data_IF_980519298773
#
_entry.id   IF_980519298773
#
_cell.length_a   1.000
_cell.length_b   1.000
_cell.length_c   1.000
_cell.angle_alpha   90.00
_cell.angle_beta   90.00
_cell.angle_gamma   90.00
#
_symmetry.space_group_name_H-M   'P 1'
#
loop_
_entity.id
_entity.type
_entity.pdbx_description
1 polymer ?
#
# COMPACT_ATOMS: atom_id res chain seq x y z
N UNK A 1 3.19 21.96 10.87
CA UNK A 1 1.79 21.07 11.74
C UNK A 1 1.06 22.46 11.81
N UNK A 2 -0.28 23.05 12.13
CA UNK A 2 -1.70 23.57 12.15
C UNK A 2 -2.40 23.39 13.61
N UNK A 3 -2.46 24.10 14.36
CA UNK A 3 -3.54 23.94 15.42
C UNK A 3 -5.00 24.02 14.87
N UNK A 4 -5.91 22.71 15.10
CA UNK A 4 -6.66 22.30 14.44
C UNK A 4 -7.98 22.65 15.23
N UNK A 5 -7.76 22.67 16.74
CA UNK A 5 -8.99 22.70 17.56
C UNK A 5 -9.02 21.47 18.07
N UNK A 6 -10.09 21.43 18.94
CA UNK A 6 -10.21 19.59 19.78
C UNK A 6 -11.15 19.08 19.36
N UNK A 7 -10.43 17.52 19.53
CA UNK A 7 -10.92 16.15 18.32
C UNK A 7 -11.27 16.39 16.99
N UNK A 8 -10.56 17.21 16.39
CA UNK A 8 -10.24 17.48 14.98
C UNK A 8 -10.69 16.09 14.10
N UNK A 9 -11.03 15.52 13.33
CA UNK A 9 -11.12 13.85 12.30
C UNK A 9 -10.98 14.92 10.95
N UNK A 10 -10.90 13.89 10.10
CA UNK A 10 -10.32 13.62 8.48
C UNK A 10 -11.85 14.32 8.17
N UNK A 11 -13.14 14.42 8.33
CA UNK A 11 -14.16 14.97 7.79
C UNK A 11 -14.22 16.55 7.78
N UNK A 12 -14.00 16.81 9.35
CA UNK A 12 -13.48 18.35 9.69
C UNK A 12 -12.43 18.78 8.74
N UNK A 13 -11.63 18.62 8.44
CA UNK A 13 -10.72 19.17 7.46
C UNK A 13 -10.97 18.86 6.16
N UNK A 14 -11.50 17.96 5.44
CA UNK A 14 -12.36 18.35 4.69
C UNK A 14 -13.43 19.15 4.38
N UNK A 15 -14.31 19.44 5.32
CA UNK A 15 -14.99 20.61 5.72
C UNK A 15 -14.84 22.09 5.89
N UNK A 16 -13.52 21.86 5.79
CA UNK A 16 -12.53 23.30 6.64
C UNK A 16 -12.53 24.06 5.25
N UNK A 17 -13.19 25.57 5.68
CA UNK A 17 -13.07 26.70 4.63
C UNK A 17 -10.83 27.23 4.44
N UNK A 18 -10.21 26.16 5.01
CA UNK A 18 -8.43 26.51 5.51
C UNK A 18 -7.69 26.06 4.53
N UNK A 19 -7.58 26.99 3.99
CA UNK A 19 -6.16 26.77 2.20
C UNK A 19 -5.12 25.99 2.77
N UNK A 20 -4.47 25.36 3.84
CA UNK A 20 -3.64 24.18 3.89
C UNK A 20 -4.95 22.80 4.04
N UNK A 21 -5.47 22.73 3.99
CA UNK A 21 -6.84 21.88 4.26
C UNK A 21 -7.52 21.53 2.78
N UNK A 22 -7.22 22.61 1.84
CA UNK A 22 -8.52 22.33 0.52
C UNK A 22 -8.32 21.33 -0.47
N UNK A 23 -6.88 20.64 -0.47
CA UNK A 23 -6.35 19.10 -0.76
C UNK A 23 -7.57 17.95 -0.68
N UNK A 24 -7.96 17.86 1.44
CA UNK A 24 -7.89 16.74 1.54
C UNK A 24 -9.70 16.89 1.74
N UNK A 25 -9.85 15.59 0.77
CA UNK A 25 -11.07 14.89 0.07
C UNK A 25 -11.50 14.05 0.91
N UNK A 26 -10.68 13.44 2.13
CA UNK A 26 -11.27 12.44 2.33
C UNK A 26 -12.41 12.55 3.87
N UNK A 27 -13.20 11.73 4.07
CA UNK A 27 -13.93 11.77 5.55
C UNK A 27 -13.26 11.08 6.50
N UNK A 28 -12.52 9.72 5.83
CA UNK A 28 -12.48 9.12 6.59
C UNK A 28 -10.69 9.05 7.36
N UNK A 29 -10.31 8.18 7.54
CA UNK A 29 -9.09 7.32 8.06
C UNK A 29 -8.80 6.25 8.98
N UNK A 30 -7.37 5.70 9.49
CA UNK A 30 -7.34 4.84 10.17
C UNK A 30 -6.92 5.91 11.70
N UNK A 31 -7.38 5.74 12.77
CA UNK A 31 -7.40 6.20 14.00
C UNK A 31 -6.30 5.14 14.96
N UNK A 32 -5.12 5.36 15.79
CA UNK A 32 -4.57 4.84 16.40
C UNK A 32 -4.76 5.35 17.85
N UNK A 33 -5.62 4.56 18.35
CA UNK A 33 -5.32 5.04 20.64
C UNK A 33 -4.32 4.74 20.88
N UNK A 34 -4.15 5.58 22.10
CA UNK A 34 -2.81 4.87 23.52
C UNK A 34 -3.52 3.71 24.13
N UNK A 35 -3.03 2.71 24.49
CA UNK A 35 -3.15 1.17 25.16
C UNK A 35 -3.28 2.06 26.75
N UNK A 36 -4.09 1.40 27.32
CA UNK A 36 -4.34 1.65 29.00
C UNK A 36 -2.93 1.83 29.81
N UNK A 37 -1.35 1.44 29.24
CA UNK A 37 -0.41 1.55 29.91
C UNK A 37 0.16 3.34 29.19
N UNK A 38 -0.65 4.53 28.15
CA UNK A 38 -0.25 4.74 28.20
C UNK A 38 0.82 5.17 26.87
N UNK A 39 1.12 3.54 26.21
CA UNK A 39 1.85 3.59 25.21
C UNK A 39 0.92 3.63 23.96
N UNK A 40 1.47 4.16 22.90
CA UNK A 40 0.99 4.29 21.75
C UNK A 40 1.43 2.98 20.59
N UNK A 41 0.60 1.89 19.85
CA UNK A 41 1.27 0.95 18.84
C UNK A 41 2.50 1.35 18.44
N UNK A 42 3.05 0.50 18.01
CA UNK A 42 3.81 0.27 17.27
C UNK A 42 4.51 -0.99 16.30
N UNK A 43 4.83 -0.27 15.20
CA UNK A 43 4.74 -2.03 13.49
C UNK A 43 3.41 -1.37 12.73
N UNK A 44 3.60 -2.34 12.05
CA UNK A 44 2.80 -1.69 10.59
C UNK A 44 1.37 -2.38 10.47
N UNK A 45 0.58 -1.50 10.66
CA UNK A 45 -0.84 -1.49 10.65
C UNK A 45 -1.67 -1.93 9.16
N UNK A 46 -2.41 -2.48 8.96
CA UNK A 46 -3.08 -2.74 7.64
C UNK A 46 -4.33 -1.68 7.61
N UNK A 47 -4.52 -1.15 6.32
CA UNK A 47 -5.89 -0.11 6.48
C UNK A 47 -6.94 -0.83 6.50
N UNK A 48 -7.23 -1.63 7.12
CA UNK A 48 -8.73 -2.20 7.48
C UNK A 48 -9.80 -2.28 8.71
N UNK A 49 -11.14 -2.43 8.81
CA UNK A 49 -11.84 -2.04 9.76
C UNK A 49 -11.24 -3.49 10.98
N UNK A 50 -10.42 -2.87 11.96
CA UNK A 50 -10.41 -3.96 12.94
C UNK A 50 -11.53 -4.53 13.82
N UNK A 51 -11.60 -5.69 13.80
CA UNK A 51 -12.90 -5.93 14.42
C UNK A 51 -12.94 -6.38 15.76
N UNK A 52 -11.82 -6.55 16.49
CA UNK A 52 -11.22 -6.89 17.94
C UNK A 52 -11.01 -5.58 18.85
N UNK A 53 -11.94 -5.88 20.33
CA UNK A 53 -11.52 -5.36 21.12
C UNK A 53 -10.27 -5.47 21.79
N UNK A 54 -9.13 -5.75 21.14
CA UNK A 54 -8.01 -5.90 21.57
C UNK A 54 -6.82 -4.95 21.16
N UNK A 55 -7.01 -4.67 19.68
CA UNK A 55 -6.06 -3.70 18.90
C UNK A 55 -6.81 -1.91 18.95
N UNK A 56 -5.61 -1.48 19.13
CA UNK A 56 -5.96 0.22 19.48
C UNK A 56 -5.76 1.01 17.91
N UNK A 57 -6.62 0.01 17.17
CA UNK A 57 -6.74 1.04 15.48
C UNK A 57 -8.36 0.69 15.43
N UNK A 58 -8.76 1.51 14.59
CA UNK A 58 -10.09 1.73 13.73
C UNK A 58 -10.34 2.86 12.88
N UNK A 59 -10.49 2.06 11.87
CA UNK A 59 -11.27 2.76 10.79
C UNK A 59 -12.52 3.50 10.90
N UNK A 60 -12.06 4.91 10.95
CA UNK A 60 -13.34 5.85 11.15
C UNK A 60 -13.78 6.66 9.93
N UNK A 61 -15.09 7.01 9.77
CA UNK A 61 -15.53 7.50 8.52
C UNK A 61 -16.21 6.57 7.57
N UNK A 62 -16.55 5.20 8.08
CA UNK A 62 -17.19 4.33 6.84
C UNK A 62 -16.23 4.23 5.68
N UNK A 63 -15.12 4.49 5.71
CA UNK A 63 -13.44 4.85 5.06
C UNK A 63 -13.63 3.00 4.38
N UNK A 64 -13.20 2.96 2.91
CA UNK A 64 -13.03 1.42 2.31
C UNK A 64 -11.70 1.41 3.30
N UNK A 65 -11.63 -0.14 3.32
CA UNK A 65 -10.24 -1.36 3.71
C UNK A 65 -9.47 -1.54 2.69
N UNK A 66 -8.43 -1.65 2.77
CA UNK A 66 -7.13 -1.72 2.01
C UNK A 66 -6.04 -3.18 2.80
N UNK A 67 -6.68 -4.61 2.79
CA UNK A 67 -6.16 -5.23 3.48
C UNK A 67 -5.09 -5.47 3.37
N UNK A 68 -4.15 -5.32 2.27
CA UNK A 68 -2.94 -5.47 1.51
C UNK A 68 -2.24 -4.41 2.23
N UNK A 69 -2.18 -3.17 1.99
CA UNK A 69 -1.64 -1.74 2.52
C UNK A 69 -1.55 -1.59 3.85
N UNK A 70 -0.40 -1.36 4.20
CA UNK A 70 -0.64 -0.91 5.23
C UNK A 70 0.29 0.19 5.85
N UNK A 71 0.39 1.00 7.03
CA UNK A 71 0.81 2.36 7.49
C UNK A 71 2.11 1.64 8.48
N UNK A 72 3.35 1.37 8.70
CA UNK A 72 4.34 1.25 9.66
C UNK A 72 4.36 2.41 10.79
N UNK A 73 4.19 2.39 12.02
CA UNK A 73 3.83 3.51 12.42
C UNK A 73 5.16 3.42 13.95
N UNK A 74 5.70 4.29 14.37
CA UNK A 74 6.69 4.36 15.00
C UNK A 74 6.79 5.16 15.81
N UNK A 75 7.23 4.79 17.05
CA UNK A 75 7.06 6.18 18.45
C UNK A 75 8.60 5.85 19.40
N UNK A 76 8.89 6.84 20.41
CA UNK A 76 9.79 6.89 21.37
C UNK A 76 9.03 7.45 22.47
N UNK A 77 9.40 6.65 23.34
CA UNK A 77 9.21 7.03 25.16
C UNK A 77 7.80 7.13 25.17
N UNK A 78 7.49 6.69 27.02
CA UNK A 78 6.46 6.64 27.38
C UNK A 78 6.02 7.38 28.11
N UNK A 79 5.17 8.65 27.83
CA UNK A 79 4.16 8.92 26.99
C UNK A 79 4.77 8.86 25.97
N UNK A 80 4.56 8.76 24.49
CA UNK A 80 4.74 9.01 23.20
C UNK A 80 4.91 10.61 23.17
N UNK A 81 5.31 11.31 22.68
CA UNK A 81 5.65 12.65 22.34
C UNK A 81 6.05 13.26 21.05
N UNK A 82 6.27 11.83 19.74
CA UNK A 82 6.81 11.97 18.42
C UNK A 82 6.30 10.74 18.25
N UNK A 83 6.54 11.12 16.86
CA UNK A 83 6.01 9.85 15.72
C UNK A 83 6.25 9.86 14.01
N UNK A 84 6.81 9.09 13.80
CA UNK A 84 6.93 8.74 12.51
C UNK A 84 6.16 7.98 12.06
N UNK A 85 6.50 7.89 10.52
CA UNK A 85 5.59 6.79 9.76
C UNK A 85 6.19 6.18 8.21
N UNK A 86 5.91 5.64 7.94
CA UNK A 86 6.12 5.12 6.68
C UNK A 86 4.60 4.21 5.97
N UNK A 87 3.91 5.03 4.88
CA UNK A 87 2.76 4.11 4.49
C UNK A 87 2.92 3.82 2.95
N UNK A 88 1.97 2.65 2.70
CA UNK A 88 1.97 2.28 1.43
C UNK A 88 1.08 2.56 0.25
N UNK A 89 0.02 3.65 1.48
CA UNK A 89 -0.47 4.45 0.55
C UNK A 89 -0.38 6.05 0.50
N UNK A 90 -0.95 7.03 -0.59
CA UNK A 90 -0.80 8.47 -0.03
C UNK A 90 -1.81 9.14 1.34
N UNK A 91 -0.86 9.96 2.24
CA UNK A 91 -1.18 10.45 3.37
C UNK A 91 -1.67 11.87 2.98
N UNK A 92 -2.86 12.35 3.46
CA UNK A 92 -3.60 13.56 2.47
C UNK A 92 -3.18 14.47 4.01
N UNK A 93 -2.96 13.79 5.34
CA UNK A 93 -3.13 14.53 6.80
C UNK A 93 -2.63 13.70 7.83
N UNK A 94 -2.08 14.14 8.59
CA UNK A 94 -1.78 13.35 9.73
C UNK A 94 -2.36 14.37 10.76
N UNK A 95 -3.24 13.49 12.17
CA UNK A 95 -4.17 14.32 12.87
C UNK A 95 -3.33 13.77 14.39
N UNK A 96 -2.31 14.66 14.91
CA UNK A 96 -1.97 14.10 16.51
C UNK A 96 -2.64 14.68 17.42
N UNK A 97 -3.21 13.97 18.38
CA UNK A 97 -4.27 14.59 19.59
C UNK A 97 -3.08 14.40 20.56
N UNK A 98 -3.06 15.39 21.61
CA UNK A 98 -2.98 16.02 23.07
C UNK A 98 -3.55 15.98 24.00
N UNK A 99 -4.73 14.98 24.58
CA UNK A 99 -5.79 15.29 25.06
C UNK A 99 -7.24 15.55 24.23
N UNK A 100 -7.22 16.66 24.27
CA UNK A 100 -8.62 17.22 23.60
C UNK A 100 -8.16 17.61 22.26
N UNK A 101 -6.75 18.39 22.25
CA UNK A 101 -6.56 18.89 21.69
C UNK A 101 -6.07 18.55 20.12
N UNK A 102 -6.24 18.97 18.38
CA UNK A 102 -5.59 18.48 17.67
C UNK A 102 -4.93 19.25 17.11
N UNK A 103 -3.32 18.23 16.44
CA UNK A 103 -2.50 19.36 15.95
C UNK A 103 -2.45 18.30 14.49
N UNK A 104 -2.29 19.18 13.40
CA UNK A 104 -2.41 18.70 11.61
C UNK A 104 -1.50 18.98 11.49
N UNK A 105 -0.41 17.76 10.62
CA UNK A 105 -0.05 17.83 9.65
C UNK A 105 -0.29 17.34 8.04
N UNK A 106 -0.94 18.47 7.44
CA UNK A 106 -1.11 18.36 5.64
C UNK A 106 0.21 18.43 4.90
N UNK A 107 -0.37 17.52 3.98
CA UNK A 107 0.57 16.95 2.79
C UNK A 107 -0.36 17.39 1.54
N UNK A 108 0.15 18.48 0.82
CA UNK A 108 -0.30 18.73 -0.70
C UNK A 108 1.27 19.03 -1.15
N UNK A 109 1.46 17.97 -2.82
CA UNK A 109 0.50 16.84 -3.00
C UNK A 109 -0.45 15.86 -2.11
N UNK A 110 1.13 15.20 -1.53
CA UNK A 110 0.56 13.87 -0.30
C UNK A 110 2.25 13.69 0.10
N UNK A 111 1.75 12.55 1.28
CA UNK A 111 3.13 12.27 1.33
C UNK A 111 2.80 10.99 1.68
N UNK A 112 4.22 9.60 1.77
CA UNK A 112 4.06 8.24 2.04
C UNK A 112 4.81 8.19 3.28
N UNK A 113 5.19 9.35 3.93
CA UNK A 113 5.93 9.07 4.85
C UNK A 113 6.53 10.66 5.26
N UNK A 114 6.48 10.49 7.07
CA UNK A 114 7.41 11.81 7.94
C UNK A 114 7.67 11.34 9.33
N UNK A 115 8.29 11.90 9.25
CA UNK A 115 9.31 12.13 10.68
C UNK A 115 9.11 12.98 12.12
N UNK A 116 9.03 12.48 12.91
CA UNK A 116 9.34 13.62 14.41
C UNK A 116 7.78 14.50 14.35
N UNK A 117 6.83 13.78 13.91
CA UNK A 117 5.41 14.65 14.00
C UNK A 117 5.27 14.82 15.85
N UNK A 118 4.51 15.91 16.33
CA UNK A 118 4.67 16.31 17.52
C UNK A 118 3.31 17.12 17.80
N UNK A 119 3.90 17.61 18.66
CA UNK A 119 2.17 18.66 19.30
C UNK A 119 2.90 20.15 19.55
N UNK A 120 4.08 20.15 19.31
CA UNK A 120 5.19 21.84 19.60
C UNK A 120 5.55 21.54 21.01
N UNK A 121 4.38 21.08 22.01
CA UNK A 121 4.43 21.75 23.38
C UNK A 121 4.64 20.28 24.27
N UNK A 122 5.40 19.41 24.07
CA UNK A 122 5.85 18.10 24.28
C UNK A 122 4.82 17.15 25.32
N UNK A 123 3.60 17.47 24.87
CA UNK A 123 2.47 16.63 25.95
C UNK A 123 2.67 15.57 25.42
N UNK A 124 1.89 14.54 25.74
CA UNK A 124 1.52 13.10 25.04
C UNK A 124 0.81 12.78 24.67
N UNK A 125 1.15 12.27 23.33
CA UNK A 125 -0.03 12.06 22.14
C UNK A 125 -0.62 10.61 22.68
N UNK A 126 -2.28 11.48 22.66
CA UNK A 126 -3.40 10.50 22.77
C UNK A 126 -4.14 9.42 21.78
N UNK A 127 -3.76 10.05 20.35
CA UNK A 127 -4.18 9.67 19.40
C UNK A 127 -3.44 10.30 18.20
N UNK A 128 -3.65 9.03 17.10
CA UNK A 128 -2.84 9.39 16.03
C UNK A 128 -4.05 9.34 14.95
N UNK A 129 -4.39 10.10 13.73
CA UNK A 129 -5.38 9.46 12.63
C UNK A 129 -4.46 10.02 11.30
N UNK A 130 -4.52 9.17 10.76
CA UNK A 130 -4.06 8.98 9.12
C UNK A 130 -5.32 9.42 8.23
N UNK A 131 -5.26 10.30 7.67
CA UNK A 131 -6.27 10.86 6.46
C UNK A 131 -5.62 10.58 5.41
N UNK A 132 -5.99 9.11 4.72
CA UNK A 132 -5.56 9.03 3.34
C UNK A 132 -6.33 8.68 1.91
N UNK A 133 -5.85 9.05 0.86
CA UNK A 133 -6.69 9.03 -0.05
C UNK A 133 -6.61 7.88 -0.73
N UNK A 134 -7.68 7.60 -1.95
CA UNK A 134 -7.97 6.92 -2.70
C UNK A 134 -6.93 6.70 -4.05
N UNK A 135 -6.88 7.56 -3.77
CA UNK A 135 -5.89 8.03 -5.43
C UNK A 135 -4.21 7.65 -5.04
N UNK A 136 -3.89 7.25 -4.57
CA UNK A 136 -2.66 5.78 -4.54
C UNK A 136 -2.36 4.94 -3.45
N UNK A 137 -1.66 3.87 -4.14
CA UNK A 137 -0.21 3.90 -3.88
C UNK A 137 0.67 4.18 -4.39
N UNK A 138 2.01 4.55 -4.52
CA UNK A 138 2.79 5.32 -5.45
C UNK A 138 2.27 4.81 -6.87
N UNK A 139 2.06 6.01 -7.55
CA UNK A 139 1.75 6.40 -9.02
C UNK A 139 3.71 6.60 -9.31
N UNK A 140 4.02 5.43 -9.03
CA UNK A 140 5.51 4.77 -9.56
C UNK A 140 5.26 4.42 -10.73
N UNK A 141 6.36 4.93 -11.70
CA UNK A 141 6.31 5.00 -12.88
C UNK A 141 5.80 3.74 -13.58
N UNK A 142 5.08 3.77 -14.07
CA UNK A 142 4.84 2.51 -14.72
C UNK A 142 5.63 1.25 -15.25
N UNK A 143 6.09 0.52 -14.75
CA UNK A 143 6.99 -0.23 -14.80
C UNK A 143 6.21 -1.41 -15.79
N UNK A 144 7.32 -2.07 -16.31
CA UNK A 144 7.22 -3.36 -17.00
C UNK A 144 7.35 -4.83 -16.70
N UNK A 145 6.88 -5.73 -16.52
CA UNK A 145 7.39 -7.23 -16.72
C UNK A 145 7.09 -8.08 -18.19
N UNK A 146 8.07 -8.03 -18.79
CA UNK A 146 8.00 -8.71 -20.01
C UNK A 146 9.01 -10.26 -20.00
N UNK A 147 8.74 -11.49 -21.21
CA UNK A 147 9.78 -12.54 -21.30
C UNK A 147 9.19 -13.14 -22.30
N UNK A 148 9.69 -14.67 -22.26
CA UNK A 148 8.93 -15.44 -23.65
C UNK A 148 8.78 -16.88 -22.75
N UNK A 149 8.40 -17.34 -23.26
CA UNK A 149 8.27 -19.14 -22.88
C UNK A 149 8.48 -19.57 -23.89
N UNK A 150 9.25 -20.84 -23.59
CA UNK A 150 10.00 -21.72 -24.68
C UNK A 150 10.17 -23.06 -24.40
N UNK A 151 10.10 -23.67 -25.31
CA UNK A 151 10.45 -25.64 -24.51
C UNK A 151 11.69 -25.37 -24.06
N UNK A 152 12.00 -26.82 -23.93
CA UNK A 152 13.70 -27.15 -23.76
C UNK A 152 14.28 -27.56 -25.10
N UNK A 153 13.83 -27.49 -25.72
CA UNK A 153 14.55 -26.90 -27.16
C UNK A 153 14.85 -25.82 -27.60
N UNK A 154 14.33 -24.57 -26.85
CA UNK A 154 14.52 -23.08 -27.49
C UNK A 154 13.25 -22.60 -28.45
N UNK A 155 12.57 -23.90 -28.98
CA UNK A 155 11.17 -23.54 -29.47
C UNK A 155 9.93 -22.69 -28.80
N UNK A 156 9.40 -21.64 -29.84
CA UNK A 156 8.45 -20.68 -28.98
C UNK A 156 7.30 -21.47 -28.58
N UNK A 157 6.65 -21.37 -27.14
CA UNK A 157 5.22 -22.23 -26.83
C UNK A 157 4.38 -20.55 -26.70
N UNK A 158 3.62 -20.99 -27.99
CA UNK A 158 2.34 -20.01 -28.09
C UNK A 158 0.98 -20.71 -27.52
N UNK A 159 0.35 -19.21 -26.76
CA UNK A 159 -0.95 -19.49 -26.15
C UNK A 159 -0.46 -19.90 -24.76
N UNK A 160 1.02 -19.81 -23.86
CA UNK A 160 0.62 -20.26 -22.38
C UNK A 160 0.16 -19.03 -21.94
N UNK A 161 -0.69 -18.97 -20.35
CA UNK A 161 -1.47 -18.08 -19.94
C UNK A 161 -0.63 -17.83 -18.63
N UNK A 162 -0.49 -16.04 -19.13
CA UNK A 162 0.00 -15.98 -17.55
C UNK A 162 -0.46 -15.45 -17.04
N UNK A 163 -0.26 -15.32 -15.70
CA UNK A 163 -1.18 -14.65 -14.32
C UNK A 163 -0.10 -13.58 -13.92
N UNK A 164 -0.35 -12.34 -13.58
CA UNK A 164 0.28 -12.19 -12.92
C UNK A 164 -0.65 -10.79 -11.63
N UNK A 165 -0.02 -11.18 -10.01
CA UNK A 165 -0.84 -10.62 -9.19
C UNK A 165 -0.19 -9.87 -8.61
N UNK A 166 -0.43 -8.60 -8.41
CA UNK A 166 0.04 -7.94 -7.45
C UNK A 166 -0.06 -8.43 -5.64
N UNK A 167 1.15 -8.50 -5.18
CA UNK A 167 1.47 -9.28 -4.23
C UNK A 167 0.42 -8.28 -2.74
N UNK A 168 0.91 -6.36 -3.05
CA UNK A 168 0.15 -5.73 -2.33
C UNK A 168 -1.55 -4.81 -2.57
N UNK A 169 -2.05 -4.95 -4.08
CA UNK A 169 -2.96 -4.87 -4.27
C UNK A 169 -4.02 -5.89 -4.10
N UNK A 170 -3.71 -7.25 -4.35
CA UNK A 170 -4.46 -7.97 -4.54
C UNK A 170 -4.65 -8.79 -6.59
N UNK A 171 -4.33 -7.41 -7.26
CA UNK A 171 -4.99 -7.04 -8.19
C UNK A 171 -4.66 -8.11 -9.30
N UNK A 172 -4.95 -8.78 -10.01
CA UNK A 172 -5.02 -9.72 -10.98
C UNK A 172 -4.66 -9.51 -12.20
N UNK A 173 -4.20 -9.62 -13.02
CA UNK A 173 -3.87 -9.54 -14.87
C UNK A 173 -3.18 -10.40 -15.76
N UNK A 174 -3.88 -10.52 -16.88
CA UNK A 174 -3.57 -12.11 -17.63
C UNK A 174 -3.02 -11.08 -19.12
N UNK A 175 -2.15 -12.54 -19.36
CA UNK A 175 -1.70 -12.29 -20.76
C UNK A 175 -1.78 -13.68 -21.50
N UNK A 176 -1.68 -13.65 -22.89
CA UNK A 176 -1.44 -15.27 -23.38
C UNK A 176 0.05 -14.67 -24.27
N UNK A 177 0.92 -15.70 -24.68
CA UNK A 177 1.97 -15.80 -25.47
C UNK A 177 1.67 -15.57 -26.90
N UNK A 178 2.37 -14.49 -27.35
CA UNK A 178 2.17 -14.35 -28.94
C UNK A 178 2.61 -16.34 -29.64
N UNK A 179 2.74 -15.77 -31.18
CA UNK A 179 3.51 -16.83 -31.63
C UNK A 179 4.35 -16.75 -31.92
N UNK A 180 5.63 -15.98 -30.97
CA UNK A 180 7.03 -16.34 -30.82
C UNK A 180 7.44 -16.39 -29.25
N UNK A 181 6.25 -17.00 -28.56
CA UNK A 181 5.96 -17.13 -27.17
C UNK A 181 6.13 -15.90 -26.07
N UNK A 182 6.16 -14.47 -26.56
CA UNK A 182 6.55 -13.29 -25.77
C UNK A 182 5.52 -13.27 -25.36
N UNK A 183 5.04 -12.19 -24.04
CA UNK A 183 4.10 -11.99 -23.31
C UNK A 183 4.81 -10.62 -22.72
N UNK A 184 3.90 -9.53 -22.03
CA UNK A 184 4.27 -8.39 -21.64
C UNK A 184 3.05 -7.90 -20.28
N UNK A 185 3.51 -7.18 -19.59
CA UNK A 185 2.32 -6.75 -18.50
C UNK A 185 3.21 -5.09 -18.88
N UNK A 186 2.32 -4.16 -19.16
CA UNK A 186 3.01 -2.27 -18.87
C UNK A 186 1.63 -2.04 -17.60
N UNK A 187 2.13 -0.48 -17.09
CA UNK A 187 1.37 0.09 -16.31
C UNK A 187 1.54 -0.81 -14.96
N UNK A 188 2.33 -0.87 -14.56
CA UNK A 188 2.56 -1.62 -12.93
C UNK A 188 2.96 -0.92 -12.45
N UNK A 189 2.66 -0.63 -11.12
CA UNK A 189 3.64 -0.06 -9.58
C UNK A 189 4.83 -0.99 -9.19
N UNK A 190 6.10 0.18 -10.05
CA UNK A 190 7.18 0.25 -9.10
C UNK A 190 7.14 0.42 -7.76
N UNK A 191 8.51 -0.48 -7.31
CA UNK A 191 8.51 -0.33 -5.81
C UNK A 191 7.35 -1.57 -5.02
N UNK A 192 6.70 -2.29 -5.90
CA UNK A 192 5.85 -3.03 -5.50
C UNK A 192 6.18 -4.70 -5.87
N UNK A 193 5.50 -5.77 -4.72
CA UNK A 193 6.09 -7.56 -4.77
C UNK A 193 4.74 -7.80 -6.32
N UNK A 194 5.00 -8.81 -7.14
CA UNK A 194 4.59 -9.27 -8.03
C UNK A 194 4.66 -11.29 -7.66
N UNK A 195 3.41 -11.66 -8.23
CA UNK A 195 3.32 -13.14 -8.24
C UNK A 195 3.40 -13.82 -9.75
N UNK A 196 4.18 -13.69 -10.64
CA UNK A 196 3.91 -13.93 -11.74
C UNK A 196 3.77 -15.69 -11.66
N UNK A 197 2.78 -16.37 -12.45
CA UNK A 197 2.67 -17.85 -13.18
C UNK A 197 2.74 -18.21 -14.30
N UNK A 198 2.55 -19.07 -15.06
CA UNK A 198 2.59 -19.32 -16.02
C UNK A 198 1.89 -20.82 -16.11
N UNK A 199 0.99 -21.33 -17.44
CA UNK A 199 -0.04 -22.12 -17.82
C UNK A 199 0.29 -22.66 -19.00
N UNK A 200 -0.54 -23.69 -19.17
CA UNK A 200 -0.65 -24.48 -20.69
C UNK A 200 -1.34 -25.46 -20.72
N UNK A 201 -2.02 -25.82 -21.44
CA UNK A 201 -2.84 -27.12 -21.61
C UNK A 201 -2.30 -28.68 -22.02
N UNK A 202 -1.46 -28.43 -22.85
CA UNK A 202 -0.29 -29.03 -23.39
C UNK A 202 1.05 -29.46 -23.19
N UNK A 203 1.77 -28.71 -22.15
CA UNK A 203 3.02 -28.38 -21.77
C UNK A 203 2.86 -28.03 -20.05
N UNK A 204 4.14 -28.55 -19.29
CA UNK A 204 4.11 -28.82 -18.15
C UNK A 204 5.45 -27.23 -17.94
N UNK A 205 5.73 -26.74 -16.45
CA UNK A 205 6.45 -25.87 -16.02
C UNK A 205 7.54 -26.98 -15.37
N UNK A 206 8.79 -26.38 -14.89
CA UNK A 206 9.52 -27.15 -13.25
C UNK A 206 9.37 -25.79 -12.22
N UNK A 207 9.38 -24.07 -12.86
CA UNK A 207 8.92 -23.44 -12.08
C UNK A 207 7.82 -22.58 -12.85
N UNK A 208 6.57 -22.95 -12.88
CA UNK A 208 5.76 -22.78 -13.39
C UNK A 208 4.87 -21.24 -12.27
N UNK A 209 5.88 -20.87 -11.31
CA UNK A 209 5.39 -19.24 -10.88
C UNK A 209 6.98 -18.79 -10.25
N UNK A 210 6.79 -17.11 -10.41
CA UNK A 210 8.13 -16.96 -10.42
C UNK A 210 7.85 -15.48 -9.16
N UNK A 211 8.33 -15.08 -8.16
CA UNK A 211 8.49 -14.02 -7.35
C UNK A 211 9.02 -12.81 -7.70
N UNK A 212 8.32 -11.51 -8.06
CA UNK A 212 9.25 -10.63 -8.51
C UNK A 212 9.10 -9.28 -7.05
N UNK A 213 9.99 -8.50 -7.06
CA UNK A 213 9.97 -7.45 -6.60
C UNK A 213 10.17 -6.56 -7.96
N UNK A 214 9.57 -5.72 -8.51
CA UNK A 214 10.00 -4.83 -9.66
C UNK A 214 10.20 -3.45 -8.91
N UNK A 215 11.20 -3.27 -9.25
CA UNK A 215 12.22 -1.65 -8.77
C UNK A 215 11.66 -0.49 -10.08
N UNK A 216 12.16 -0.93 -11.74
CA UNK A 216 11.87 -0.54 -12.91
C UNK A 216 11.57 -2.02 -14.04
N UNK A 217 11.26 -1.20 -14.97
CA UNK A 217 11.60 -2.59 -16.04
C UNK A 217 12.15 -3.56 -16.15
N UNK A 218 11.29 -4.72 -16.10
CA UNK A 218 11.88 -5.98 -16.37
C UNK A 218 11.74 -6.59 -17.50
N UNK A 219 12.93 -6.90 -18.09
CA UNK A 219 12.86 -8.19 -19.62
C UNK A 219 13.17 -9.40 -18.96
N UNK A 220 13.27 -10.13 -19.96
CA UNK A 220 13.60 -11.80 -20.15
C UNK A 220 13.56 -12.55 -18.28
N UNK A 221 11.95 -12.34 -17.90
CA UNK A 221 11.64 -13.06 -17.34
C UNK A 221 10.85 -14.54 -17.36
N UNK A 222 11.45 -15.01 -17.99
CA UNK A 222 11.46 -16.08 -19.40
C UNK A 222 11.21 -17.67 -18.21
N UNK A 223 9.75 -18.53 -19.10
CA UNK A 223 9.67 -19.72 -18.86
C UNK A 223 10.11 -20.46 -19.67
N UNK A 224 10.47 -21.98 -19.16
CA UNK A 224 10.75 -23.27 -19.94
C UNK A 224 10.01 -24.53 -19.47
N UNK A 225 9.09 -24.69 -20.61
CA UNK A 225 8.50 -25.56 -20.71
C UNK A 225 8.80 -26.92 -20.90
N UNK A 226 8.46 -28.20 -20.79
CA UNK A 226 8.52 -29.48 -20.92
C UNK A 226 7.46 -30.57 -21.54
N UNK A 227 7.96 -31.67 -21.56
CA UNK A 227 6.96 -32.48 -22.67
C UNK A 227 5.42 -31.78 -23.03
N UNK A 228 4.99 -32.78 -24.46
CA UNK A 228 3.70 -32.44 -24.63
C UNK A 228 2.45 -33.55 -24.86
N UNK A 229 1.69 -33.37 -23.72
CA UNK A 229 0.69 -34.24 -23.13
C UNK A 229 0.28 -34.81 -24.66
N UNK A 230 0.33 -35.89 -25.18
CA UNK A 230 -0.14 -36.40 -26.24
C UNK A 230 -1.86 -37.00 -25.87
N UNK A 231 -3.10 -36.42 -26.40
CA UNK A 231 -4.17 -36.80 -26.41
C UNK A 231 -4.49 -37.70 -27.14
#
# INVERSE_FOLDING_TARGET
MIFAGQNTTCADLNASALPAFGHITEDWGIKFDKAADNTLPNGSYTFTQDLGAFFPRTLQGGGPSYPFRSVTFSTANSPARMISFNSGVQITAVIIKAGPDSYVYPYSPFTFADTDLNTGDNRGISHVVFCYGLNGGPTAADGSISGRVVNSEGNPVPRARITLVNGSSGETRMAMTNSFGYYQFSELDVNEFYLLSVSHKRYRFDEAQRAISLFDNLTDVDFVAYGKQQF
#
